data_IF_231418168004
#
_entry.id   IF_231418168004
#
_cell.length_a   1.000
_cell.length_b   1.000
_cell.length_c   1.000
_cell.angle_alpha   90.00
_cell.angle_beta   90.00
_cell.angle_gamma   90.00
#
_symmetry.space_group_name_H-M   'P 1'
#
loop_
_entity.id
_entity.type
_entity.pdbx_description
1 polymer ?
#
# COMPACT_ATOMS: atom_id res chain seq x y z
N UNK A 1 10.81 -3.76 12.12
CA UNK A 1 12.78 -3.28 11.73
C UNK A 1 12.27 -2.42 10.33
N UNK A 2 12.57 -1.37 10.29
CA UNK A 2 12.96 -0.05 8.85
C UNK A 2 13.87 -0.68 8.27
N UNK A 3 13.07 -0.83 6.65
CA UNK A 3 13.81 -1.29 5.54
C UNK A 3 14.04 -0.06 4.84
N UNK A 4 15.10 1.15 5.32
CA UNK A 4 15.29 2.47 4.54
C UNK A 4 15.39 2.61 3.19
N UNK A 5 16.32 1.48 2.74
CA UNK A 5 16.43 1.57 1.28
C UNK A 5 15.66 0.35 0.67
N UNK A 6 14.34 -0.12 0.78
CA UNK A 6 13.64 -1.02 0.55
C UNK A 6 12.63 -0.29 0.11
N UNK A 7 12.30 0.74 1.51
CA UNK A 7 11.18 1.72 1.27
C UNK A 7 11.33 2.59 0.58
N UNK A 8 12.54 3.44 -0.03
CA UNK A 8 12.82 4.26 -0.87
C UNK A 8 12.67 3.56 -2.21
N UNK A 9 13.20 2.50 -2.28
CA UNK A 9 12.65 1.85 -3.43
C UNK A 9 11.16 2.02 -4.09
N UNK A 10 10.73 1.11 -2.74
CA UNK A 10 9.19 1.58 -2.93
C UNK A 10 8.53 2.81 -2.79
N UNK A 11 8.54 3.50 -3.05
CA UNK A 11 8.47 5.20 -2.39
C UNK A 11 8.36 5.27 -3.85
N UNK A 12 9.87 5.46 -4.67
CA UNK A 12 9.75 6.07 -5.87
C UNK A 12 9.10 5.11 -7.00
N UNK A 13 8.76 3.90 -7.05
CA UNK A 13 8.19 2.95 -7.89
C UNK A 13 6.63 3.31 -7.64
N UNK A 14 5.94 3.63 -6.62
CA UNK A 14 4.64 3.88 -6.08
C UNK A 14 3.96 5.05 -7.18
N UNK A 15 5.52 6.04 -7.10
CA UNK A 15 5.41 7.34 -7.79
C UNK A 15 5.47 7.43 -8.52
N UNK A 16 6.08 6.44 -9.48
CA UNK A 16 6.05 6.47 -11.00
C UNK A 16 5.01 5.82 -11.35
N UNK A 17 4.13 4.49 -10.90
CA UNK A 17 2.73 3.73 -11.08
C UNK A 17 1.83 4.98 -11.46
N UNK A 18 1.65 5.29 -9.91
CA UNK A 18 0.88 6.54 -9.46
C UNK A 18 0.76 7.72 -10.73
N UNK A 19 1.59 7.86 -10.92
CA UNK A 19 1.84 8.88 -12.15
C UNK A 19 1.35 8.14 -14.01
N UNK A 20 1.44 6.96 -14.02
CA UNK A 20 1.12 6.07 -15.58
C UNK A 20 2.69 6.05 -16.03
N UNK A 21 3.94 6.19 -15.60
CA UNK A 21 4.98 5.94 -15.83
C UNK A 21 5.54 4.50 -16.39
N UNK A 22 5.37 3.85 -15.49
CA UNK A 22 5.15 2.52 -16.06
C UNK A 22 3.90 1.56 -15.75
N UNK A 23 4.26 0.36 -16.42
CA UNK A 23 2.83 -0.20 -16.18
C UNK A 23 2.35 -0.78 -14.80
N UNK A 24 1.51 -1.94 -14.72
CA UNK A 24 0.69 -2.90 -13.49
C UNK A 24 1.86 -3.73 -13.56
N UNK A 25 2.04 -4.75 -14.73
CA UNK A 25 3.07 -5.49 -14.56
C UNK A 25 4.41 -5.15 -14.27
N UNK A 26 5.30 -3.86 -14.81
CA UNK A 26 6.35 -3.23 -14.51
C UNK A 26 6.30 -3.58 -12.98
N UNK A 27 5.13 -2.81 -12.10
CA UNK A 27 5.31 -2.20 -10.78
C UNK A 27 5.04 -3.41 -10.00
N UNK A 28 4.22 -4.19 -10.46
CA UNK A 28 4.38 -6.05 -9.69
C UNK A 28 6.03 -6.16 -9.77
N UNK A 29 6.78 -6.67 -10.60
CA UNK A 29 7.85 -7.06 -11.08
C UNK A 29 9.12 -6.55 -10.23
N UNK A 30 8.73 -5.27 -9.87
CA UNK A 30 9.94 -4.35 -8.98
C UNK A 30 9.57 -4.32 -7.57
N UNK A 31 8.77 -4.51 -7.49
CA UNK A 31 8.20 -4.48 -5.69
C UNK A 31 9.44 -5.39 -4.75
N UNK A 32 10.15 -4.48 -3.65
CA UNK A 32 11.01 -4.89 -3.09
C UNK A 32 10.21 -6.11 -1.36
N UNK A 33 9.46 -7.37 -2.71
CA UNK A 33 9.01 -8.32 -1.81
C UNK A 33 9.65 -9.19 -0.50
N UNK A 34 11.35 -9.33 -0.83
CA UNK A 34 12.07 -10.19 0.05
C UNK A 34 12.29 -9.06 1.10
N UNK A 35 12.11 -7.51 1.40
CA UNK A 35 12.43 -7.18 2.57
C UNK A 35 11.20 -7.72 3.76
N UNK A 36 12.18 -7.41 5.04
CA UNK A 36 11.38 -7.97 5.89
C UNK A 36 10.93 -6.53 6.86
N UNK A 37 10.88 -5.45 5.98
CA UNK A 37 9.48 -4.68 6.48
C UNK A 37 8.75 -4.72 6.13
N UNK A 38 7.30 -5.13 7.19
CA UNK A 38 5.80 -4.88 6.94
C UNK A 38 5.35 -4.68 6.19
N UNK A 39 5.94 -2.74 6.54
CA UNK A 39 5.42 -1.62 5.51
C UNK A 39 5.12 -2.25 4.15
N UNK A 40 6.34 -2.81 3.84
CA UNK A 40 6.08 -2.81 2.00
C UNK A 40 5.11 -3.94 1.59
N UNK A 41 5.31 -5.04 2.43
CA UNK A 41 4.33 -5.92 1.86
C UNK A 41 2.87 -5.34 2.23
N UNK A 42 2.61 -4.75 3.41
CA UNK A 42 0.89 -4.26 3.60
C UNK A 42 0.44 -3.32 2.87
N UNK A 43 1.70 -2.17 2.33
CA UNK A 43 1.31 -1.01 1.23
C UNK A 43 0.81 -1.88 0.49
N UNK A 44 1.66 -2.46 -0.35
CA UNK A 44 1.58 -3.36 -1.95
C UNK A 44 -0.08 -3.95 -1.70
N UNK A 45 -0.22 -5.02 -0.74
CA UNK A 45 -0.82 -5.89 -0.89
C UNK A 45 -2.13 -5.08 -0.42
N UNK A 46 -2.30 -4.14 0.60
CA UNK A 46 -3.83 -2.96 0.47
C UNK A 46 -3.76 -2.34 -0.40
N UNK A 47 -3.05 -1.20 -0.68
CA UNK A 47 -3.14 0.22 -1.42
C UNK A 47 -3.27 -0.16 -2.98
N UNK A 48 -2.27 -1.31 -3.52
CA UNK A 48 -2.48 -1.73 -4.82
C UNK A 48 -3.36 -2.83 -4.93
N UNK A 49 -4.10 -3.40 -4.58
CA UNK A 49 -5.44 -4.22 -4.67
C UNK A 49 -6.57 -3.63 -5.62
N UNK A 50 -6.61 -2.73 -5.85
CA UNK A 50 -7.23 -2.30 -6.85
C UNK A 50 -6.94 -2.19 -8.25
N UNK A 51 -5.73 -2.29 -8.15
CA UNK A 51 -4.74 -2.39 -9.27
C UNK A 51 -4.50 -3.62 -9.81
N UNK A 52 -4.67 -4.79 -9.64
CA UNK A 52 -4.56 -6.06 -9.91
C UNK A 52 -5.53 -6.32 -11.24
N UNK A 53 -4.89 -6.79 -12.17
CA UNK A 53 -5.43 -7.22 -13.46
C UNK A 53 -4.21 -8.02 -14.25
N UNK A 54 -5.38 -9.10 -14.89
CA UNK A 54 -4.52 -10.17 -16.10
C UNK A 54 -3.82 -9.35 -17.46
N UNK A 55 -4.00 -7.82 -17.33
CA UNK A 55 -4.14 -7.53 -18.75
C UNK A 55 -2.88 -6.16 -17.80
N UNK A 56 -1.85 -6.11 -18.93
CA UNK A 56 -1.21 -5.03 -19.03
C UNK A 56 -1.60 -3.49 -19.10
N UNK A 57 -1.54 -2.78 -18.09
CA UNK A 57 -1.76 -1.26 -18.57
C UNK A 57 -1.01 -0.18 -17.80
N UNK A 58 -1.15 1.04 -18.08
CA UNK A 58 -0.79 1.85 -17.41
C UNK A 58 -2.11 3.03 -16.64
N UNK A 59 -1.83 3.70 -15.67
CA UNK A 59 -3.05 4.13 -14.73
C UNK A 59 -2.63 5.89 -15.29
N UNK A 60 -3.15 5.64 -17.06
CA UNK A 60 -3.85 6.89 -17.51
C UNK A 60 -4.99 6.53 -18.66
N UNK A 61 -5.35 7.32 -19.04
CA UNK A 61 -6.25 7.19 -19.84
C UNK A 61 -8.06 7.00 -18.77
N UNK A 62 -8.36 5.84 -19.59
CA UNK A 62 -9.55 4.94 -19.35
C UNK A 62 -9.03 4.45 -17.57
N UNK A 63 -7.96 3.87 -17.71
CA UNK A 63 -7.23 3.47 -16.15
C UNK A 63 -7.01 4.52 -15.01
N UNK A 64 -6.84 5.44 -15.45
CA UNK A 64 -6.37 6.68 -14.62
C UNK A 64 -7.29 6.26 -13.29
N UNK A 65 -6.52 6.11 -12.23
CA UNK A 65 -6.74 5.98 -11.12
C UNK A 65 -7.50 7.52 -10.59
N UNK A 66 -8.38 7.11 -9.83
CA UNK A 66 -9.37 8.23 -8.73
C UNK A 66 -8.72 8.99 -7.98
N UNK A 67 -9.11 10.01 -8.12
CA UNK A 67 -8.53 10.90 -6.81
C UNK A 67 -8.43 10.50 -5.50
N UNK A 68 -9.13 9.63 -4.80
CA UNK A 68 -9.42 8.76 -3.64
C UNK A 68 -8.56 7.92 -3.83
N UNK A 69 -7.86 7.13 -4.64
CA UNK A 69 -6.76 6.24 -4.96
C UNK A 69 -5.41 7.06 -4.69
N UNK A 70 -5.44 8.18 -5.57
CA UNK A 70 -4.50 8.96 -5.89
C UNK A 70 -3.82 9.14 -4.37
N UNK A 71 -4.72 10.11 -3.01
CA UNK A 71 -4.38 10.36 -2.12
C UNK A 71 -4.38 9.22 -0.99
N UNK A 72 -4.79 8.01 -1.45
CA UNK A 72 -4.39 6.93 -0.68
C UNK A 72 -2.50 6.29 -0.99
N UNK A 73 -2.44 6.77 -2.02
CA UNK A 73 -0.88 6.42 -2.88
C UNK A 73 -0.20 6.92 -2.14
N UNK A 74 -0.19 8.68 -1.94
CA UNK A 74 -0.21 9.77 -1.35
C UNK A 74 0.41 9.73 0.16
N UNK A 75 -0.46 9.06 0.58
CA UNK A 75 -0.11 8.47 2.30
C UNK A 75 0.75 7.52 2.58
N UNK A 76 1.12 6.51 1.56
CA UNK A 76 1.92 5.59 1.45
C UNK A 76 3.06 5.48 1.36
N UNK A 77 3.22 7.06 0.26
CA UNK A 77 4.82 7.61 -0.06
C UNK A 77 5.01 8.49 1.44
N UNK A 78 4.68 9.14 1.68
CA UNK A 78 4.60 10.07 2.57
C UNK A 78 5.23 9.45 4.20
N UNK A 79 4.23 7.80 4.17
CA UNK A 79 4.77 6.93 5.53
C UNK A 79 6.21 6.17 5.05
N UNK A 80 6.31 5.80 4.09
CA UNK A 80 7.68 5.29 3.36
C UNK A 80 8.83 6.00 3.38
N UNK A 81 8.55 7.09 3.33
CA UNK A 81 9.38 8.08 3.80
C UNK A 81 10.19 8.80 5.10
N UNK A 82 8.71 8.29 6.02
CA UNK A 82 9.94 8.33 7.60
C UNK A 82 10.11 7.03 8.07
N UNK A 83 10.83 7.25 9.08
CA UNK A 83 11.18 6.06 9.86
C UNK A 83 10.79 5.23 11.04
N UNK A 84 9.10 5.53 10.73
CA UNK A 84 8.62 5.01 11.68
C UNK A 84 8.05 3.19 11.13
N UNK A 85 8.17 2.64 12.46
CA UNK A 85 7.77 1.04 12.23
C UNK A 85 6.29 1.16 11.87
N UNK A 86 5.59 0.48 11.12
CA UNK A 86 4.24 -0.37 10.63
C UNK A 86 3.71 -0.97 11.62
N UNK A 87 2.88 -0.28 12.12
CA UNK A 87 1.91 -1.06 13.81
C UNK A 87 0.74 -1.26 13.65
N UNK A 88 0.27 -1.29 12.26
CA UNK A 88 -0.99 -2.18 11.86
C UNK A 88 -0.92 -3.47 11.77
N UNK A 89 -2.04 -3.95 12.49
CA UNK A 89 -2.31 -5.44 11.87
C UNK A 89 -1.68 -6.42 10.90
N UNK A 90 -0.73 -7.33 10.99
CA UNK A 90 -0.14 -7.36 10.06
C UNK A 90 -1.18 -8.34 8.94
N UNK A 91 -0.95 -8.64 8.08
CA UNK A 91 -1.98 -9.42 7.09
C UNK A 91 -1.09 -10.74 7.57
N UNK A 92 -2.20 -11.75 8.58
CA UNK A 92 -1.45 -13.04 8.72
C UNK A 92 -2.08 -14.28 7.91
N UNK A 93 -1.05 -14.98 7.03
CA UNK A 93 -1.24 -15.60 5.83
C UNK A 93 -1.65 -17.00 6.04
N UNK A 94 -1.79 -17.38 7.72
CA UNK A 94 -2.73 -18.27 8.03
C UNK A 94 -4.24 -17.76 8.20
N UNK A 95 -4.36 -17.11 8.20
CA UNK A 95 -6.02 -16.19 8.77
C UNK A 95 -6.29 -16.33 7.09
N UNK A 96 -5.78 -15.72 6.05
CA UNK A 96 -5.92 -15.60 4.85
C UNK A 96 -6.50 -17.03 4.31
N UNK A 97 -5.18 -18.25 4.22
CA UNK A 97 -5.59 -19.56 3.95
C UNK A 97 -6.91 -20.18 4.47
N UNK A 98 -7.20 -19.90 5.76
CA UNK A 98 -8.36 -20.36 6.81
C UNK A 98 -9.84 -19.50 5.42
N UNK A 99 -9.40 -18.04 5.59
CA UNK A 99 -10.34 -17.77 4.31
C UNK A 99 -10.84 -18.14 2.85
N UNK A 100 -9.47 -18.63 2.60
CA UNK A 100 -9.39 -18.86 1.47
C UNK A 100 -10.45 -20.26 1.38
N UNK A 101 -10.05 -21.41 2.44
CA UNK A 101 -10.19 -22.86 3.01
C UNK A 101 -12.16 -22.38 3.10
N UNK A 102 -12.55 -21.63 3.32
CA UNK A 102 -13.62 -21.12 4.02
C UNK A 102 -14.50 -20.88 3.13
N UNK A 103 -14.04 -19.50 2.18
CA UNK A 103 -14.75 -19.56 0.62
C UNK A 103 -14.85 -20.57 -0.13
N UNK A 104 -13.75 -21.17 -0.48
CA UNK A 104 -13.54 -22.60 -1.23
C UNK A 104 -15.04 -23.41 -0.53
N UNK A 105 -14.99 -23.85 0.64
CA UNK A 105 -15.67 -24.75 1.41
C UNK A 105 -17.33 -24.31 1.42
N UNK A 106 -17.57 -22.71 1.48
CA UNK A 106 -18.71 -22.46 1.09
C UNK A 106 -18.94 -21.72 -0.16
N UNK A 107 -18.47 -22.94 -1.19
CA UNK A 107 -18.63 -22.37 -2.85
C UNK A 107 -19.25 -21.02 -3.03
N UNK A 108 -18.27 -20.22 -2.56
CA UNK A 108 -17.93 -18.73 -2.94
C UNK A 108 -19.22 -17.91 -2.11
N UNK A 109 -19.81 -18.46 -0.92
CA UNK A 109 -21.03 -17.66 -0.74
C UNK A 109 -20.78 -16.85 0.69
N UNK A 110 -19.03 -16.79 1.00
CA UNK A 110 -18.66 -16.45 2.11
C UNK A 110 -17.84 -15.64 1.84
N UNK A 111 -17.62 -14.08 2.02
CA UNK A 111 -16.75 -13.10 0.94
C UNK A 111 -15.46 -13.25 1.72
N UNK A 112 -14.12 -13.80 1.14
CA UNK A 112 -12.78 -13.64 1.49
C UNK A 112 -12.48 -11.97 2.36
N UNK A 113 -12.57 -12.15 3.64
CA UNK A 113 -11.93 -11.13 4.78
C UNK A 113 -11.44 -10.57 3.62
N UNK A 114 -11.94 -8.87 3.93
CA UNK A 114 -10.98 -7.51 3.22
C UNK A 114 -10.18 -7.03 3.82
N UNK A 115 -9.00 -6.98 3.16
CA UNK A 115 -7.85 -6.41 3.99
C UNK A 115 -8.49 -5.04 4.88
N UNK A 116 -9.60 -4.54 4.35
CA UNK A 116 -9.71 -3.38 5.44
C UNK A 116 -10.49 -3.40 6.25
N UNK A 117 -11.31 -4.65 6.30
CA UNK A 117 -12.02 -5.16 7.88
C UNK A 117 -10.93 -5.48 9.14
N UNK A 118 -9.89 -5.79 8.02
CA UNK A 118 -8.84 -6.13 8.80
C UNK A 118 -8.16 -4.80 9.32
N UNK A 119 -7.96 -4.00 9.23
CA UNK A 119 -7.73 -2.37 9.16
C UNK A 119 -8.70 -1.92 10.33
N UNK A 120 -10.29 -2.20 9.99
CA UNK A 120 -11.36 -1.51 10.83
C UNK A 120 -11.62 -1.96 11.98
N UNK A 121 -10.80 -3.39 12.46
CA UNK A 121 -11.05 -4.03 13.65
C UNK A 121 -9.52 -3.53 14.84
N UNK A 122 -8.74 -2.52 13.74
CA UNK A 122 -7.59 -1.82 14.42
C UNK A 122 -7.51 -0.61 15.27
N UNK A 123 -7.00 -0.90 16.46
CA UNK A 123 -7.18 0.46 17.32
C UNK A 123 -6.55 1.79 16.66
N UNK A 124 -6.41 2.00 15.31
CA UNK A 124 -5.62 2.96 14.76
C UNK A 124 -6.80 3.69 13.79
N UNK A 125 -6.00 5.14 13.80
CA UNK A 125 -7.33 6.10 12.63
C UNK A 125 -7.34 5.48 11.78
N UNK A 126 -8.12 5.20 10.53
CA UNK A 126 -7.86 4.45 9.85
C UNK A 126 -7.89 5.14 8.71
N UNK A 127 -8.43 6.74 8.97
CA UNK A 127 -8.20 7.93 7.65
C UNK A 127 -6.68 7.96 8.00
N UNK A 128 -6.02 7.59 8.40
CA UNK A 128 -4.64 7.68 8.97
C UNK A 128 -3.39 7.03 8.15
N UNK A 129 -3.86 5.76 7.79
CA UNK A 129 -3.44 4.45 7.07
C UNK A 129 -2.97 4.39 5.98
N UNK A 130 -1.04 4.78 6.22
CA UNK A 130 -0.88 3.15 6.75
C UNK A 130 -0.27 3.61 8.04
N UNK A 131 -0.23 5.40 8.59
CA UNK A 131 -0.02 5.64 9.78
C UNK A 131 -1.11 5.37 10.63
N UNK A 132 -0.70 4.89 11.69
CA UNK A 132 -1.54 4.68 13.16
C UNK A 132 -2.59 5.60 13.59
N UNK A 133 -1.73 7.10 13.58
CA UNK A 133 -2.73 8.32 14.14
C UNK A 133 -3.00 9.11 13.31
N UNK A 134 -3.78 9.77 13.43
CA UNK A 134 -3.67 11.37 12.39
C UNK A 134 -2.81 12.46 12.52
N UNK A 135 -2.67 12.78 13.67
CA UNK A 135 -1.00 13.45 14.19
C UNK A 135 0.37 13.08 13.44
N UNK A 136 0.61 11.44 13.18
CA UNK A 136 1.55 11.54 12.50
C UNK A 136 1.61 11.71 10.83
N UNK A 137 0.27 11.67 10.22
CA UNK A 137 0.02 11.15 9.42
C UNK A 137 0.16 13.76 8.79
N UNK A 138 -0.22 14.69 9.41
CA UNK A 138 -0.26 15.48 9.68
C UNK A 138 1.80 16.02 9.67
N UNK A 139 1.73 15.54 10.80
CA UNK A 139 3.78 15.55 10.71
C UNK A 139 4.18 15.14 9.72
N UNK A 140 4.24 14.34 8.99
CA UNK A 140 4.72 13.45 7.98
C UNK A 140 4.18 15.01 6.39
N UNK A 141 2.82 15.81 6.42
CA UNK A 141 2.60 16.72 5.43
C UNK A 141 3.45 17.56 5.40
N UNK A 142 3.90 18.22 6.97
CA UNK A 142 4.51 19.42 6.78
C UNK A 142 5.87 19.50 6.54
N UNK A 143 6.81 17.74 6.64
CA UNK A 143 7.67 18.01 5.74
C UNK A 143 7.77 17.20 4.23
N UNK A 144 7.07 17.52 3.23
CA UNK A 144 6.88 16.93 2.02
C UNK A 144 8.08 16.27 1.38
N UNK A 145 7.95 14.82 1.44
CA UNK A 145 9.34 14.59 0.70
C UNK A 145 9.07 14.70 -1.00
N UNK A 146 10.11 14.51 -1.59
CA UNK A 146 10.78 15.05 -2.73
C UNK A 146 10.10 16.65 -3.04
N UNK A 147 9.56 17.57 -2.37
CA UNK A 147 8.96 18.66 -2.52
C UNK A 147 10.01 19.69 -1.97
N UNK A 148 10.94 19.15 -0.83
CA UNK A 148 12.02 20.47 -0.29
C UNK A 148 12.57 20.00 -1.09
N UNK A 149 12.94 20.94 -2.09
CA UNK A 149 14.14 21.26 -3.47
C UNK A 149 15.32 21.05 -2.94
N UNK A 150 15.71 19.92 -3.14
CA UNK A 150 17.55 19.81 -3.38
C UNK A 150 16.66 18.53 -4.66
N UNK A 151 16.90 19.17 -5.60
CA UNK A 151 17.10 18.75 -7.30
C UNK A 151 18.33 18.23 -7.08
N UNK A 152 19.17 16.94 -7.23
CA UNK A 152 20.39 16.53 -8.17
C UNK A 152 19.77 15.28 -9.02
#
# INVERSE_FOLDING_TARGET
>A
MVDRKARDEFAELLRHFIAGRITNEEFEDQVPLPSKDFAIKEIWWIATSPFFSDIEYTLTGEYRASDDERREIVKCVLFLKTDQEYQWPRHSTLKELLGDLRYLVSFGRVPVYSSKELLDAAAGDLEAWPFIRLKDLELARERPPYLAGKGR
#
